data_IF_165040923419
#
_entry.id   IF_165040923419
#
_cell.length_a   1.000
_cell.length_b   1.000
_cell.length_c   1.000
_cell.angle_alpha   90.00
_cell.angle_beta   90.00
_cell.angle_gamma   90.00
#
_symmetry.space_group_name_H-M   'P 1'
#
loop_
_entity.id
_entity.type
_entity.pdbx_description
1 polymer ?
#
# COMPACT_ATOMS: atom_id res chain seq x y z
N UNK A 1 -1.86 -20.71 -18.79
CA UNK A 1 -0.46 -20.89 -18.39
C UNK A 1 -0.04 -20.23 -16.97
N UNK A 2 0.45 -20.89 -16.16
CA UNK A 2 0.89 -20.27 -14.54
C UNK A 2 1.71 -19.67 -14.66
N UNK A 3 3.19 -20.16 -15.93
CA UNK A 3 4.14 -19.93 -16.32
C UNK A 3 4.11 -18.91 -17.07
N UNK A 4 3.33 -18.12 -17.50
CA UNK A 4 3.13 -17.23 -18.54
C UNK A 4 1.92 -16.33 -18.32
N UNK A 5 2.34 -15.42 -16.92
CA UNK A 5 1.64 -14.37 -16.11
C UNK A 5 2.02 -13.13 -16.27
N UNK A 6 1.70 -11.95 -16.86
CA UNK A 6 2.14 -10.28 -16.84
C UNK A 6 0.96 -9.73 -15.71
N UNK A 7 1.48 -8.95 -14.41
CA UNK A 7 1.16 -8.47 -13.46
C UNK A 7 1.29 -6.63 -14.11
N UNK A 8 0.30 -6.53 -14.39
CA UNK A 8 -0.37 -4.84 -15.10
C UNK A 8 -0.77 -4.03 -13.67
N UNK A 9 -0.35 -2.89 -13.57
CA UNK A 9 -0.90 -2.30 -13.33
C UNK A 9 -0.98 -0.31 -13.74
N UNK A 10 -1.86 0.30 -12.65
CA UNK A 10 -1.77 2.02 -13.39
C UNK A 10 -1.50 2.90 -12.33
N UNK A 11 -0.98 3.70 -12.09
CA UNK A 11 -0.89 4.86 -10.73
C UNK A 11 -0.58 4.35 -9.78
N UNK A 12 -1.37 4.16 -8.25
CA UNK A 12 -0.79 3.29 -7.84
C UNK A 12 -1.02 1.77 -8.03
N UNK A 13 -1.77 1.11 -8.88
CA UNK A 13 -1.45 -0.31 -9.30
C UNK A 13 -0.29 -0.33 -9.77
N UNK A 14 0.48 0.68 -10.80
CA UNK A 14 2.28 0.47 -11.37
C UNK A 14 2.85 0.55 -10.33
N UNK A 15 2.43 1.52 -9.12
CA UNK A 15 3.34 1.39 -7.83
C UNK A 15 3.09 0.03 -6.90
N UNK A 16 2.06 -0.49 -7.09
CA UNK A 16 1.66 -1.96 -6.42
C UNK A 16 3.07 -3.20 -7.35
N UNK A 17 2.45 -2.95 -8.70
CA UNK A 17 3.36 -4.11 -9.93
C UNK A 17 5.11 -3.69 -8.84
N UNK A 18 5.33 -2.43 -8.74
CA UNK A 18 6.89 -2.28 -8.54
C UNK A 18 7.08 -3.22 -7.14
N UNK A 19 6.62 -2.85 -6.31
CA UNK A 19 6.40 -2.97 -4.91
C UNK A 19 6.20 -5.22 -5.24
N UNK A 20 5.55 -5.67 -5.90
CA UNK A 20 5.70 -6.83 -6.37
C UNK A 20 7.00 -6.99 -6.72
N UNK A 21 7.45 -6.76 -7.96
CA UNK A 21 9.21 -6.68 -8.67
C UNK A 21 9.97 -7.39 -6.88
N UNK A 22 10.08 -5.82 -6.74
CA UNK A 22 11.14 -5.78 -5.45
C UNK A 22 10.63 -7.15 -4.38
N UNK A 23 9.73 -7.97 -4.27
CA UNK A 23 9.09 -8.59 -2.84
C UNK A 23 9.95 -10.02 -3.01
N UNK A 24 11.11 -10.20 -2.12
CA UNK A 24 11.34 -11.68 -2.34
C UNK A 24 10.03 -12.77 -2.26
N UNK A 25 8.80 -11.99 -1.29
CA UNK A 25 8.22 -13.51 -1.36
C UNK A 25 7.23 -13.17 -2.80
N UNK A 26 7.56 -12.25 -3.81
CA UNK A 26 6.93 -12.44 -4.89
C UNK A 26 7.25 -13.17 -6.16
N UNK A 27 8.52 -13.80 -5.81
CA UNK A 27 9.55 -14.36 -6.81
C UNK A 27 8.59 -15.62 -7.17
N UNK A 28 9.09 -15.26 -8.76
CA UNK A 28 8.36 -16.11 -9.88
C UNK A 28 6.18 -16.47 -9.53
N UNK A 29 6.13 -15.40 -9.05
CA UNK A 29 4.50 -15.65 -9.02
C UNK A 29 3.90 -15.08 -10.36
N UNK A 30 4.94 -14.29 -11.28
CA UNK A 30 4.79 -13.58 -12.55
C UNK A 30 6.06 -13.46 -12.95
N UNK A 31 5.98 -13.78 -14.71
CA UNK A 31 7.07 -13.42 -15.48
C UNK A 31 7.08 -12.31 -16.11
N UNK A 32 6.12 -11.77 -15.95
CA UNK A 32 6.15 -10.21 -16.79
C UNK A 32 5.53 -9.07 -16.36
N UNK A 33 5.63 -7.91 -16.35
CA UNK A 33 5.19 -6.87 -15.78
C UNK A 33 5.17 -5.73 -16.28
N UNK A 34 4.16 -4.67 -16.60
CA UNK A 34 3.84 -3.97 -16.92
C UNK A 34 2.90 -2.22 -16.07
N UNK A 35 3.67 -1.20 -15.99
CA UNK A 35 3.94 -0.39 -14.99
C UNK A 35 3.41 1.16 -15.97
N UNK A 36 2.24 1.63 -15.92
CA UNK A 36 1.75 2.63 -16.71
C UNK A 36 1.32 3.86 -15.67
N UNK A 37 1.40 5.44 -15.76
CA UNK A 37 1.91 6.34 -14.93
C UNK A 37 1.82 6.33 -13.30
N UNK A 38 2.77 5.24 -13.30
CA UNK A 38 3.48 5.08 -11.83
C UNK A 38 4.83 4.13 -11.15
N UNK A 39 5.65 4.12 -12.40
CA UNK A 39 6.44 3.70 -12.44
C UNK A 39 8.13 3.96 -12.30
N UNK A 40 9.15 3.18 -11.67
CA UNK A 40 10.04 3.72 -11.48
C UNK A 40 10.44 3.94 -9.51
N UNK A 41 11.47 4.53 -9.12
CA UNK A 41 11.92 5.22 -7.51
C UNK A 41 11.77 6.29 -7.68
N UNK A 42 11.11 7.40 -8.85
CA UNK A 42 10.93 8.58 -8.97
C UNK A 42 9.60 9.24 -8.08
N UNK A 43 9.51 10.15 -8.60
CA UNK A 43 8.02 11.05 -7.99
C UNK A 43 7.00 9.96 -7.21
N UNK A 44 6.86 9.03 -8.00
CA UNK A 44 5.67 8.15 -7.49
C UNK A 44 5.73 7.46 -6.12
N UNK A 45 7.10 7.04 -5.85
CA UNK A 45 7.81 6.43 -5.41
C UNK A 45 8.84 7.00 -4.33
N UNK A 46 9.10 8.27 -4.71
CA UNK A 46 10.27 9.02 -3.65
C UNK A 46 9.92 9.11 -2.75
N UNK A 47 8.73 9.11 -1.73
CA UNK A 47 8.51 9.37 -0.52
C UNK A 47 7.90 8.63 0.09
N UNK A 48 8.28 6.95 -0.21
CA UNK A 48 8.61 6.07 1.08
C UNK A 48 8.59 6.21 2.63
N UNK A 49 7.41 6.19 3.36
CA UNK A 49 7.54 6.61 4.13
C UNK A 49 8.30 5.58 5.13
N UNK A 50 9.47 6.01 6.07
CA UNK A 50 9.94 5.37 6.74
C UNK A 50 8.63 4.42 7.91
N UNK A 51 9.46 3.36 8.44
CA UNK A 51 8.66 2.46 9.39
C UNK A 51 8.10 3.53 10.84
N UNK A 52 9.00 4.69 10.98
CA UNK A 52 8.62 5.34 12.15
C UNK A 52 7.48 5.91 11.66
N UNK A 53 8.06 7.19 9.75
CA UNK A 53 7.25 8.23 10.37
C UNK A 53 5.53 7.42 9.62
N UNK A 54 5.43 5.96 9.15
CA UNK A 54 4.15 5.03 8.77
C UNK A 54 3.82 5.05 10.06
N UNK A 55 4.56 4.54 11.18
CA UNK A 55 4.02 3.95 12.76
C UNK A 55 3.32 5.37 13.11
N UNK A 56 3.72 6.65 12.87
CA UNK A 56 3.19 7.79 13.86
C UNK A 56 2.17 8.68 13.54
N UNK A 57 1.98 8.51 11.89
CA UNK A 57 0.74 8.49 11.34
C UNK A 57 -0.21 7.04 11.89
N UNK A 58 -0.09 6.26 12.07
CA UNK A 58 -1.36 5.44 12.32
C UNK A 58 -1.32 6.01 13.63
N UNK A 59 -1.25 6.10 14.79
CA UNK A 59 -1.03 6.70 16.17
C UNK A 59 -1.73 7.60 15.98
N UNK A 60 -1.49 8.73 14.78
CA UNK A 60 -2.22 10.36 14.97
C UNK A 60 -3.29 9.88 14.21
N UNK A 61 -3.52 9.15 13.22
CA UNK A 61 -5.10 8.07 12.77
C UNK A 61 -6.32 7.52 14.26
N UNK A 62 -5.50 6.89 14.79
CA UNK A 62 -5.98 6.38 15.93
C UNK A 62 -6.51 7.09 16.93
N UNK A 63 -5.89 8.52 17.19
CA UNK A 63 -6.23 10.04 18.23
C UNK A 63 -7.30 10.64 17.57
N UNK A 64 -7.37 10.53 16.11
CA UNK A 64 -8.21 11.50 15.70
C UNK A 64 -9.70 10.12 15.57
N UNK A 65 -9.64 9.56 15.51
CA UNK A 65 -10.98 8.66 15.55
C UNK A 65 -11.38 8.16 17.19
N UNK A 66 -10.15 8.84 18.16
CA UNK A 66 -10.98 8.13 19.35
C UNK A 66 -10.46 7.36 20.28
N UNK A 67 -9.69 6.52 19.84
CA UNK A 67 -9.21 5.16 19.81
C UNK A 67 -8.16 4.51 20.60
N UNK A 68 -7.49 3.97 21.50
CA UNK A 68 -5.95 3.82 21.87
C UNK A 68 -5.03 2.72 21.35
N UNK A 69 -6.24 1.79 20.35
CA UNK A 69 -5.25 0.25 19.61
C UNK A 69 -5.79 0.66 18.82
N UNK A 70 -5.43 -0.89 17.65
CA UNK A 70 -5.47 -1.27 16.44
C UNK A 70 -6.93 -2.07 16.64
N UNK A 71 -7.23 -3.03 17.44
CA UNK A 71 -7.97 -3.81 18.56
C UNK A 71 -8.99 -2.92 18.64
N UNK A 72 -9.24 -2.04 19.38
CA UNK A 72 -10.39 -1.00 19.12
C UNK A 72 -10.88 -0.36 17.78
N UNK A 73 -9.96 0.11 17.19
CA UNK A 73 -10.02 0.42 15.44
C UNK A 73 -10.71 -0.70 15.42
N UNK A 74 -10.51 -1.74 15.30
CA UNK A 74 -11.11 -3.07 14.24
C UNK A 74 -12.14 -2.83 14.52
N UNK A 75 -12.74 -3.27 15.78
CA UNK A 75 -14.42 -3.09 16.52
C UNK A 75 -15.56 -1.49 15.61
N UNK A 76 -15.09 -0.54 14.97
CA UNK A 76 -15.28 0.53 14.18
C UNK A 76 -15.35 0.08 12.98
N UNK A 77 -17.34 0.12 12.51
CA UNK A 77 -17.80 -0.23 11.36
C UNK A 77 -16.61 0.97 10.22
N UNK A 78 -16.56 -0.05 9.23
CA UNK A 78 -15.01 0.32 8.05
C UNK A 78 -15.98 1.87 7.39
N UNK A 79 -16.80 2.29 7.36
CA UNK A 79 -18.13 3.20 6.70
C UNK A 79 -17.79 4.08 7.66
N UNK A 80 -17.82 3.88 8.70
CA UNK A 80 -17.36 5.19 9.43
C UNK A 80 -16.04 5.64 9.88
N UNK A 81 -14.76 4.66 9.55
CA UNK A 81 -13.56 5.31 9.15
C UNK A 81 -13.12 6.00 8.12
N UNK A 82 -14.06 5.82 6.86
CA UNK A 82 -13.75 5.87 5.67
C UNK A 82 -14.09 7.60 5.80
N UNK A 83 -15.32 7.84 6.94
CA UNK A 83 -15.77 8.88 7.00
C UNK A 83 -15.34 10.19 8.22
N UNK A 84 -14.32 9.68 8.57
CA UNK A 84 -13.28 10.21 9.78
C UNK A 84 -12.32 11.36 8.84
N UNK A 85 -13.31 12.35 8.27
CA UNK A 85 -12.43 13.87 7.94
C UNK A 85 -11.03 13.75 8.48
N UNK A 86 -9.88 13.20 8.05
CA UNK A 86 -8.70 13.35 8.30
C UNK A 86 -7.45 14.14 7.65
#
# INVERSE_FOLDING_TARGET
>A
DPDNVTLFGQSAGAASVLAQICSASSDGLFQKAIMQSGAGLGVFNDHIWSMHEAQDNGVRFLKHIGVDSVDEARKIPADQLLKADW
#
